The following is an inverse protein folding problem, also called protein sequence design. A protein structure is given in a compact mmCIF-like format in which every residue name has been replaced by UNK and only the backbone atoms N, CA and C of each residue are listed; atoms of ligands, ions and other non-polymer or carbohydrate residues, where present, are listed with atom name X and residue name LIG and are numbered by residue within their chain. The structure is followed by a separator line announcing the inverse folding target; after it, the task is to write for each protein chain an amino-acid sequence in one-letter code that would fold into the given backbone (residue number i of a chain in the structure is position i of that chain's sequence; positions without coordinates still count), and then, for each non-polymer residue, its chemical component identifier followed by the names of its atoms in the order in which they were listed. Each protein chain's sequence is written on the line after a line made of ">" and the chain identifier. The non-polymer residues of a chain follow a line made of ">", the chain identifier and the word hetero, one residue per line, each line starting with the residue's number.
data_IF_093054288502
#
_entry.id   IF_093054288502
#
_cell.length_a   1.000
_cell.length_b   1.000
_cell.length_c   1.000
_cell.angle_alpha   90.00
_cell.angle_beta   90.00
_cell.angle_gamma   90.00
#
_symmetry.space_group_name_H-M   'P 1'
#
loop_
_entity.id
_entity.type
_entity.pdbx_description
1 polymer ?
#
# COMPACT_ATOMS: atom_id res chain seq x y z
N UNK A 1 0.59 16.67 10.37
CA UNK A 1 1.99 15.34 10.81
C UNK A 1 1.67 13.96 11.73
N UNK A 2 1.18 13.94 12.29
CA UNK A 2 1.33 12.50 13.28
C UNK A 2 0.15 11.64 12.59
N UNK A 3 -1.05 12.35 12.82
CA UNK A 3 -2.51 11.75 12.37
C UNK A 3 -2.56 10.92 10.77
N UNK A 4 -2.20 11.73 9.98
CA UNK A 4 -1.66 11.14 8.62
C UNK A 4 -1.00 9.77 8.63
N UNK A 5 0.12 9.65 8.69
CA UNK A 5 0.67 8.49 9.34
C UNK A 5 0.12 7.74 9.92
N UNK A 6 -0.94 7.95 11.03
CA UNK A 6 -1.66 6.74 11.62
C UNK A 6 -2.77 6.27 11.11
N UNK A 7 -3.09 7.12 9.80
CA UNK A 7 -4.29 6.60 8.98
C UNK A 7 -3.85 5.91 8.68
N UNK A 8 -2.70 5.97 7.65
CA UNK A 8 -1.93 5.25 6.64
C UNK A 8 -1.53 4.04 6.93
N UNK A 9 -0.77 4.03 7.94
CA UNK A 9 -0.19 2.56 8.79
C UNK A 9 -2.10 1.84 9.33
N UNK A 10 -2.91 2.35 9.90
CA UNK A 10 -3.96 1.56 9.61
C UNK A 10 -4.76 0.92 8.34
N UNK A 11 -4.56 1.86 7.27
CA UNK A 11 -4.68 1.38 6.19
C UNK A 11 -3.85 0.17 5.66
N UNK A 12 -2.89 0.08 5.71
CA UNK A 12 -1.90 0.02 5.42
C UNK A 12 -1.76 -1.86 6.24
N UNK A 13 -1.90 -2.09 7.78
CA UNK A 13 -2.24 -2.80 8.57
C UNK A 13 -4.01 -3.97 8.40
N UNK A 14 -4.62 -2.80 7.76
CA UNK A 14 -6.48 -3.32 7.17
C UNK A 14 -5.70 -4.54 6.10
N UNK A 15 -5.18 -3.58 5.04
CA UNK A 15 -4.62 -4.37 3.80
C UNK A 15 -4.05 -5.84 3.95
N UNK A 16 -3.33 -5.86 5.25
CA UNK A 16 -1.85 -6.88 5.10
C UNK A 16 -3.34 -7.72 5.80
N UNK A 17 -4.26 -7.18 6.46
CA UNK A 17 -5.09 -8.82 7.27
C UNK A 17 -5.81 -9.19 6.74
N UNK A 18 -6.68 -8.30 5.47
CA UNK A 18 -7.29 -8.62 4.54
C UNK A 18 -6.16 -9.31 3.13
N UNK A 19 -5.36 -9.16 3.03
CA UNK A 19 -4.38 -10.06 2.19
C UNK A 19 -4.55 -11.86 2.72
N UNK A 20 -3.93 -11.57 4.03
CA UNK A 20 -3.58 -12.78 5.03
C UNK A 20 -5.22 -13.59 4.81
N UNK A 21 -6.22 -13.16 5.19
CA UNK A 21 -7.26 -13.65 5.30
C UNK A 21 -7.27 -14.62 3.65
N UNK A 22 -7.71 -13.66 2.59
CA UNK A 22 -7.61 -14.46 1.24
C UNK A 22 -6.36 -14.99 0.48
N UNK A 23 -5.50 -15.11 1.20
CA UNK A 23 -4.42 -16.47 0.91
C UNK A 23 -4.47 -17.43 1.81
N UNK A 24 -5.30 -17.82 2.89
CA UNK A 24 -5.55 -19.21 3.95
C UNK A 24 -6.18 -19.83 2.78
N UNK A 25 -5.80 -21.19 2.69
CA UNK A 25 -6.24 -21.92 1.88
C UNK A 25 -7.08 -22.76 3.26
N UNK A 26 -8.49 -23.07 2.40
CA UNK A 26 -9.60 -24.04 3.27
C UNK A 26 -10.65 -23.26 3.62
N UNK A 27 -10.69 -21.98 3.04
CA UNK A 27 -12.29 -21.14 3.26
C UNK A 27 -13.06 -21.00 2.05
N UNK A 28 -12.84 -21.94 1.12
CA UNK A 28 -13.73 -22.12 -0.31
C UNK A 28 -15.16 -21.17 -0.47
N UNK A 29 -15.66 -21.58 0.39
CA UNK A 29 -17.34 -21.22 0.90
C UNK A 29 -17.40 -19.40 0.93
N UNK A 30 -16.15 -19.35 2.00
CA UNK A 30 -16.25 -17.81 2.94
C UNK A 30 -15.63 -17.00 1.71
N UNK A 31 -14.73 -17.70 0.65
CA UNK A 31 -13.94 -16.93 -0.58
C UNK A 31 -14.64 -16.29 -1.23
N UNK A 32 -16.10 -16.26 -1.29
CA UNK A 32 -17.26 -15.47 -2.28
C UNK A 32 -17.29 -14.50 -1.70
N UNK A 33 -17.73 -14.52 -0.12
CA UNK A 33 -18.58 -13.46 0.38
C UNK A 33 -16.74 -12.20 0.90
N UNK A 34 -15.92 -12.95 1.05
CA UNK A 34 -14.31 -12.46 1.56
C UNK A 34 -14.08 -11.72 0.27
N UNK A 35 -13.74 -12.16 -1.50
CA UNK A 35 -13.77 -11.34 -2.70
C UNK A 35 -15.03 -9.83 -2.60
N UNK A 36 -16.29 -10.16 -2.34
CA UNK A 36 -16.87 -9.22 -2.41
C UNK A 36 -16.55 -8.16 -1.31
N UNK A 37 -16.65 -8.48 0.04
CA UNK A 37 -16.00 -7.28 0.78
C UNK A 37 -14.76 -6.75 0.48
N UNK A 38 -13.80 -7.50 0.34
CA UNK A 38 -12.46 -7.34 -0.32
C UNK A 38 -12.78 -5.71 -1.46
N UNK A 39 -13.57 -6.49 -3.02
CA UNK A 39 -13.65 -5.80 -3.64
C UNK A 39 -14.57 -4.04 -3.25
N UNK A 40 -15.48 -4.39 -2.70
CA UNK A 40 -16.32 -3.50 -1.79
C UNK A 40 -15.00 -2.37 -0.61
N UNK A 41 -14.10 -2.98 -0.22
CA UNK A 41 -13.14 -1.60 0.23
C UNK A 41 -12.10 -1.71 -0.27
N UNK A 42 -11.89 -2.48 -1.69
CA UNK A 42 -10.88 -1.32 -2.14
C UNK A 42 -11.50 -0.48 -3.14
N UNK A 43 -12.45 0.20 -3.40
CA UNK A 43 -13.17 0.94 -3.85
C UNK A 43 -12.89 2.20 -3.26
N UNK A 44 -12.89 2.54 -1.80
CA UNK A 44 -13.27 3.54 -0.57
C UNK A 44 -11.37 3.42 -0.48
N UNK A 45 -10.47 2.38 -0.63
CA UNK A 45 -9.54 2.28 -0.40
C UNK A 45 -8.38 2.74 -1.76
N UNK A 46 -9.17 3.35 -2.86
CA UNK A 46 -8.61 3.69 -4.61
C UNK A 46 -8.49 4.89 -3.88
N UNK A 47 -8.99 5.81 -3.03
CA UNK A 47 -8.76 7.15 -2.53
C UNK A 47 -7.62 7.60 -1.72
N UNK A 48 -6.90 6.42 -1.30
CA UNK A 48 -5.53 6.60 -0.38
C UNK A 48 -4.39 6.90 -1.49
N UNK A 49 -4.81 6.18 -2.74
CA UNK A 49 -3.97 6.48 -3.98
C UNK A 49 -3.44 7.94 -3.92
N UNK A 50 -4.26 8.94 -4.34
CA UNK A 50 -3.78 10.27 -4.52
C UNK A 50 -3.43 10.81 -3.42
N UNK A 51 -3.65 10.43 -2.15
CA UNK A 51 -3.27 10.32 -1.07
C UNK A 51 -1.99 10.40 -0.43
N UNK A 52 -1.43 9.21 -0.79
CA UNK A 52 0.14 8.85 -1.26
C UNK A 52 0.79 9.51 -2.37
N UNK A 53 0.27 9.94 -3.56
CA UNK A 53 0.61 10.58 -4.52
C UNK A 53 1.33 11.93 -4.06
N UNK A 54 0.02 12.88 -3.08
CA UNK A 54 0.47 14.00 -2.24
C UNK A 54 1.31 13.78 -1.66
N UNK A 55 1.58 13.18 -0.27
CA UNK A 55 2.52 12.31 0.54
C UNK A 55 3.99 12.59 0.00
N UNK A 56 4.19 11.62 -1.22
CA UNK A 56 5.24 11.63 -1.79
C UNK A 56 5.82 12.62 -2.34
N UNK A 57 4.32 14.03 -3.18
CA UNK A 57 4.90 15.25 -3.93
C UNK A 57 5.23 16.18 -2.34
N UNK A 58 4.90 15.94 -1.49
CA UNK A 58 5.33 16.80 -0.29
C UNK A 58 6.50 16.58 0.00
N UNK A 59 7.12 15.20 0.55
CA UNK A 59 8.51 14.66 0.50
C UNK A 59 9.10 15.02 -0.75
N UNK A 60 9.05 15.15 -1.93
CA UNK A 60 9.56 15.25 -3.05
C UNK A 60 9.92 16.75 -3.07
N UNK A 61 8.86 17.78 -2.93
CA UNK A 61 9.06 19.24 -3.06
C UNK A 61 10.21 19.28 -1.71
N UNK A 62 9.43 18.84 -0.55
CA UNK A 62 10.66 18.97 0.58
C UNK A 62 12.04 18.81 0.62
N UNK A 63 12.47 17.88 -0.55
CA UNK A 63 13.82 17.47 -0.84
C UNK A 63 14.45 18.39 -1.86
N UNK A 64 13.26 18.57 -2.73
CA UNK A 64 14.01 20.21 -3.68
C UNK A 64 14.25 21.23 -3.20
N UNK A 65 13.75 21.56 -2.20
CA UNK A 65 14.00 22.65 -1.17
C UNK A 65 14.78 22.63 -0.52
N UNK A 66 15.24 21.34 0.04
CA UNK A 66 16.21 21.17 1.04
C UNK A 66 17.46 20.83 -0.28
N UNK A 67 17.62 21.55 -1.05
CA UNK A 67 19.24 21.50 -1.27
C UNK A 67 19.42 23.31 -2.35
N UNK A 68 20.73 23.94 -1.24
CA UNK A 68 21.78 24.18 -1.32
C UNK A 68 22.37 25.01 -0.47
N UNK A 69 23.36 23.97 0.23
CA UNK A 69 24.43 25.06 1.54
C UNK A 69 25.45 25.16 0.33
N UNK A 70 25.15 26.14 -0.99
CA UNK A 70 25.61 26.06 -2.29
C UNK A 70 27.11 27.06 -1.95
N UNK A 71 27.27 27.30 -0.80
CA UNK A 71 28.54 28.34 -0.25
C UNK A 71 29.92 27.09 -0.04
N UNK A 72 30.91 27.63 -0.23
CA UNK A 72 32.48 26.74 -0.16
C UNK A 72 33.10 26.68 0.82
N UNK A 73 32.21 27.84 2.12
CA UNK A 73 33.03 27.97 3.15
C UNK A 73 31.84 27.83 4.39
N UNK A 74 31.65 26.54 5.41
CA UNK A 74 31.34 26.28 6.27
C UNK A 74 29.89 25.70 6.80
N UNK A 75 29.25 24.76 6.39
CA UNK A 75 27.98 24.09 6.52
C UNK A 75 28.29 23.44 8.40
N UNK A 76 28.00 24.07 9.82
CA UNK A 76 28.10 23.65 10.78
C UNK A 76 27.89 22.08 11.53
N UNK A 77 28.39 21.16 11.97
CA UNK A 77 28.41 20.00 12.60
C UNK A 77 26.94 19.85 13.19
N UNK A 78 26.53 20.59 13.64
CA UNK A 78 24.99 20.81 14.25
C UNK A 78 24.09 20.20 13.16
N UNK A 79 23.94 21.28 12.41
CA UNK A 79 23.29 21.58 11.13
C UNK A 79 22.49 19.98 10.15
N UNK A 80 24.23 19.62 10.39
CA UNK A 80 24.27 18.24 9.36
C UNK A 80 23.61 17.18 10.59
N UNK A 81 23.59 17.17 11.60
CA UNK A 81 22.82 16.04 12.09
C UNK A 81 21.46 16.99 12.31
N UNK A 82 20.76 17.87 12.86
CA UNK A 82 19.70 18.26 12.10
C UNK A 82 18.82 18.01 10.92
N UNK A 83 19.78 18.24 9.62
CA UNK A 83 19.50 17.35 8.59
C UNK A 83 19.16 15.88 8.15
N UNK A 84 20.12 14.81 8.91
CA UNK A 84 20.14 13.81 9.00
C UNK A 84 18.74 13.26 9.95
N UNK A 85 18.39 13.92 10.65
CA UNK A 85 16.80 13.97 11.80
C UNK A 85 15.69 14.06 11.05
N UNK A 86 15.90 14.99 9.96
CA UNK A 86 15.09 15.16 9.18
C UNK A 86 14.73 14.49 7.49
N UNK A 87 16.12 13.84 7.29
CA UNK A 87 15.93 12.70 6.10
C UNK A 87 15.83 11.50 6.60
N UNK A 88 16.30 11.18 7.89
CA UNK A 88 15.77 9.36 8.51
C UNK A 88 13.96 9.23 8.58
N UNK A 89 13.47 10.66 8.98
CA UNK A 89 11.95 11.19 9.61
C UNK A 89 11.19 10.81 8.08
N UNK A 90 11.83 11.13 7.05
CA UNK A 90 11.20 10.83 5.85
C UNK A 90 10.97 9.56 5.07
N UNK A 91 12.44 9.19 4.89
CA UNK A 91 13.06 7.87 4.97
C UNK A 91 11.81 6.30 5.35
N UNK A 92 11.14 6.63 6.65
CA UNK A 92 10.10 6.01 7.16
C UNK A 92 8.68 6.10 6.27
N UNK A 93 8.71 7.43 6.20
CA UNK A 93 7.60 7.71 5.63
C UNK A 93 7.32 7.63 4.02
N UNK A 94 8.28 7.46 3.57
CA UNK A 94 8.39 6.99 1.99
C UNK A 94 8.31 5.60 2.05
N UNK A 95 8.95 4.84 3.11
CA UNK A 95 8.81 3.19 2.88
C UNK A 95 7.41 2.73 3.48
N UNK A 96 6.57 3.48 4.39
CA UNK A 96 5.25 3.33 4.63
C UNK A 96 4.17 3.49 3.49
N UNK A 97 4.71 4.57 2.43
CA UNK A 97 4.16 5.48 1.80
C UNK A 97 4.37 3.72 0.39
N UNK A 98 5.16 3.27 0.40
CA UNK A 98 5.69 2.10 -1.06
C UNK A 98 4.84 0.99 -0.09
N UNK A 99 5.27 0.73 1.18
CA UNK A 99 4.21 -0.56 1.78
C UNK A 99 2.77 -0.77 1.51
N UNK A 100 2.21 0.63 1.56
CA UNK A 100 0.70 0.67 1.28
C UNK A 100 0.58 0.86 -0.04
N UNK A 101 1.45 0.92 -1.22
CA UNK A 101 0.89 0.86 -2.44
C UNK A 101 1.36 -0.54 -2.58
N UNK A 102 2.09 -1.06 -2.66
CA UNK A 102 2.63 -2.67 -2.71
C UNK A 102 1.37 -3.57 -2.29
N UNK A 103 1.13 -3.18 -1.21
CA UNK A 103 -0.13 -4.24 -0.21
C UNK A 103 -1.23 -4.23 -1.01
N UNK A 104 -1.49 -2.85 -1.70
CA UNK A 104 -2.55 -2.38 -2.24
C UNK A 104 -2.74 -3.24 -3.48
N UNK A 105 -1.93 -3.12 -4.06
CA UNK A 105 -1.24 -4.03 -5.56
C UNK A 105 -1.45 -5.30 -5.21
N UNK A 106 -0.89 -6.43 -4.74
CA UNK A 106 -0.89 -7.47 -4.09
C UNK A 106 -2.57 -7.43 -3.78
N UNK A 107 -3.51 -6.96 -3.25
CA UNK A 107 -4.47 -7.39 -2.60
C UNK A 107 -5.39 -7.28 -4.01
N UNK A 108 -5.12 -6.57 -4.79
CA UNK A 108 -5.45 -6.55 -5.98
C UNK A 108 -5.47 -7.35 -7.20
N UNK A 109 -4.26 -7.99 -6.79
CA UNK A 109 -3.96 -8.82 -7.83
C UNK A 109 -4.54 -10.30 -7.29
N UNK A 110 -4.48 -10.15 -6.25
CA UNK A 110 -4.86 -11.70 -5.42
C UNK A 110 -6.43 -12.08 -5.63
N UNK A 111 -7.16 -10.61 -5.58
CA UNK A 111 -8.56 -10.71 -5.67
C UNK A 111 -8.99 -11.03 -7.48
N UNK A 112 -8.16 -10.49 -7.95
CA UNK A 112 -8.70 -10.69 -9.57
C UNK A 112 -7.96 -12.17 -9.79
N UNK A 113 -7.20 -13.11 -9.05
CA UNK A 113 -7.05 -13.98 -10.04
C UNK A 113 -7.69 -15.10 -8.76
N UNK A 114 -7.75 -14.87 -7.86
CA UNK A 114 -8.77 -15.83 -6.77
C UNK A 114 -10.01 -15.60 -8.02
N UNK A 115 -10.98 -14.56 -8.37
CA UNK A 115 -12.18 -14.26 -9.15
C UNK A 115 -11.74 -15.47 -10.79
N UNK A 116 -10.61 -15.69 -11.13
CA UNK A 116 -10.11 -16.50 -12.63
C UNK A 116 -10.20 -17.40 -11.85
N UNK A 117 -9.83 -17.97 -11.31
CA UNK A 117 -9.65 -19.51 -10.43
C UNK A 117 -11.16 -19.93 -10.06
N UNK A 118 -11.88 -19.05 -9.71
CA UNK A 118 -13.07 -19.43 -9.32
C UNK A 118 -14.36 -19.73 -10.95
N UNK A 119 -14.05 -18.82 -11.54
CA UNK A 119 -14.74 -18.61 -12.84
C UNK A 119 -13.92 -20.40 -13.87
N UNK A 120 -12.74 -20.34 -13.83
CA UNK A 120 -12.52 -21.49 -14.11
C UNK A 120 -12.90 -22.63 -13.47
N UNK A 121 -12.85 -22.59 -12.37
CA UNK A 121 -13.28 -24.27 -11.29
C UNK A 121 -14.73 -24.35 -11.78
N UNK A 122 -15.62 -23.57 -11.87
CA UNK A 122 -17.21 -23.13 -12.21
C UNK A 122 -17.21 -24.13 -13.58
N UNK A 123 -16.47 -23.75 -14.45
CA UNK A 123 -16.42 -23.58 -16.46
C UNK A 123 -16.14 -25.47 -16.00
N UNK A 124 -14.86 -25.72 -14.80
CA UNK A 124 -14.57 -27.17 -15.42
C UNK A 124 -15.86 -28.44 -14.72
N UNK A 125 -16.43 -27.89 -13.72
CA UNK A 125 -17.51 -28.63 -13.07
C UNK A 125 -19.04 -28.95 -14.19
N UNK A 126 -18.89 -27.06 -15.11
CA UNK A 126 -19.72 -27.97 -15.94
C UNK A 126 -19.69 -29.03 -16.96
N UNK A 127 -18.38 -28.82 -17.48
CA UNK A 127 -18.12 -29.83 -18.49
C UNK A 127 -17.99 -31.18 -18.21
N UNK A 128 -17.65 -31.45 -16.70
CA UNK A 128 -17.76 -32.89 -16.19
C UNK A 128 -19.18 -33.10 -15.95
N UNK A 129 -20.15 -32.26 -15.68
CA UNK A 129 -21.70 -32.66 -15.73
C UNK A 129 -22.31 -33.06 -16.98
N UNK A 130 -21.57 -32.75 -18.04
CA UNK A 130 -21.75 -32.91 -19.33
C UNK A 130 -21.15 -34.13 -20.45
N UNK A 131 -20.69 -34.53 -19.66
CA UNK A 131 -19.56 -35.98 -20.26
C UNK A 131 -20.67 -37.14 -18.70
#
# INVERSE_FOLDING_TARGET
>A
MALEWVVLGYAAGAEAVMLLLLTMPGLDALRKGLVSVTRSALKPMLSVIPFCMFLLMDIYWKYETILTCSDENGCSASEHIRHQKSIIKSQRNALLIATTVILYWLLFSVTNLVVRVQHLSQRVEMLKKAD
#
